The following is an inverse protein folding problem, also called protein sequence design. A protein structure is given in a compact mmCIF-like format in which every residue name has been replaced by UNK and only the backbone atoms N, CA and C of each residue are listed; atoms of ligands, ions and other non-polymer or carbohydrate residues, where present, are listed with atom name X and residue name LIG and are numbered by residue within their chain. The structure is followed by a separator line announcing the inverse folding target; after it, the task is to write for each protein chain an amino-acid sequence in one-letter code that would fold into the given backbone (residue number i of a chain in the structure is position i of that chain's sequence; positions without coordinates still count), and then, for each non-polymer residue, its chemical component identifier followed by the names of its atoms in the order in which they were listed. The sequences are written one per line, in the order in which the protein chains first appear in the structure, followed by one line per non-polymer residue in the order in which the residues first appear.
data_IF_514098894957
#
_entry.id   IF_514098894957
#
_cell.length_a   1.000
_cell.length_b   1.000
_cell.length_c   1.000
_cell.angle_alpha   90.00
_cell.angle_beta   90.00
_cell.angle_gamma   90.00
#
_symmetry.space_group_name_H-M   'P 1'
#
loop_
_entity.id
_entity.type
_entity.pdbx_description
1 polymer ?
#
# COMPACT_ATOMS: atom_id res chain seq x y z
N UNK A 1 -15.53 0.76 -23.73
CA UNK A 1 -14.42 1.82 -24.48
C UNK A 1 -13.32 1.02 -24.97
N UNK A 2 -13.08 1.36 -26.12
CA UNK A 2 -12.18 1.42 -27.35
C UNK A 2 -11.47 2.07 -27.10
N UNK A 3 -10.14 1.64 -27.08
CA UNK A 3 -8.96 2.60 -27.18
C UNK A 3 -8.46 2.68 -28.70
N UNK A 4 -8.53 3.69 -29.47
CA UNK A 4 -8.21 3.59 -30.42
C UNK A 4 -6.02 3.87 -30.35
N UNK A 5 -5.87 2.49 -31.20
CA UNK A 5 -4.46 2.29 -31.17
C UNK A 5 -3.35 3.72 -31.77
N UNK A 6 -4.04 4.26 -32.14
CA UNK A 6 -3.30 5.11 -33.55
C UNK A 6 -3.02 6.33 -32.04
N UNK A 7 -3.96 6.72 -31.61
CA UNK A 7 -3.89 7.97 -30.64
C UNK A 7 -3.28 7.25 -29.45
N UNK A 8 -3.22 6.02 -28.81
CA UNK A 8 -2.43 5.56 -27.83
C UNK A 8 -0.94 5.41 -28.27
N UNK A 9 -0.56 5.49 -29.66
CA UNK A 9 0.35 4.92 -30.06
C UNK A 9 1.46 6.35 -30.36
N UNK A 10 0.59 7.59 -30.56
CA UNK A 10 0.96 8.79 -30.51
C UNK A 10 1.51 9.43 -29.39
N UNK A 11 0.25 9.21 -28.10
CA UNK A 11 0.61 9.72 -26.39
C UNK A 11 1.71 8.78 -26.74
N UNK A 12 2.15 7.82 -26.30
CA UNK A 12 3.40 6.64 -25.76
C UNK A 12 4.53 7.44 -26.47
N UNK A 13 4.84 8.04 -28.14
CA UNK A 13 5.82 8.03 -28.99
C UNK A 13 5.84 9.59 -28.21
N UNK A 14 5.18 10.46 -27.85
CA UNK A 14 5.21 11.85 -27.04
C UNK A 14 5.76 12.06 -25.51
N UNK A 15 5.22 10.51 -25.04
CA UNK A 15 5.95 10.38 -23.56
C UNK A 15 7.64 10.11 -23.60
N UNK A 16 8.07 9.12 -24.94
CA UNK A 16 9.24 8.78 -24.64
C UNK A 16 9.77 10.08 -25.42
N UNK A 17 9.59 10.52 -26.03
CA UNK A 17 10.19 12.15 -26.76
C UNK A 17 10.11 13.15 -25.65
N UNK A 18 9.49 13.19 -25.17
CA UNK A 18 9.58 13.90 -23.76
C UNK A 18 10.66 13.67 -22.79
N UNK A 19 10.68 12.30 -22.16
CA UNK A 19 11.28 11.29 -21.15
C UNK A 19 12.48 10.49 -21.84
N UNK A 20 12.87 10.40 -22.78
CA UNK A 20 13.77 9.33 -23.04
C UNK A 20 15.32 10.35 -22.71
N UNK A 21 16.25 10.19 -21.89
CA UNK A 21 17.74 10.61 -22.18
C UNK A 21 18.30 10.69 -23.12
N UNK A 22 17.96 10.90 -24.37
CA UNK A 22 18.24 10.62 -25.30
C UNK A 22 19.88 11.52 -25.60
N UNK A 23 21.50 10.98 -25.91
CA UNK A 23 22.10 11.28 -26.31
C UNK A 23 22.14 12.53 -27.31
N UNK A 24 23.13 13.86 -27.16
CA UNK A 24 23.07 14.59 -28.28
C UNK A 24 23.46 14.18 -29.42
N UNK A 25 24.39 13.24 -29.53
CA UNK A 25 25.07 12.72 -31.08
C UNK A 25 24.76 11.77 -31.72
N UNK A 26 23.00 11.14 -31.17
CA UNK A 26 21.77 10.39 -31.82
C UNK A 26 21.81 11.53 -32.83
N UNK A 27 21.56 10.63 -34.17
CA UNK A 27 20.53 11.51 -35.21
C UNK A 27 19.44 11.35 -35.49
N UNK A 28 18.90 12.43 -35.65
CA UNK A 28 16.90 13.14 -35.06
C UNK A 28 16.16 12.30 -35.91
N UNK A 29 16.59 11.47 -37.06
CA UNK A 29 15.66 10.60 -37.76
C UNK A 29 15.80 9.05 -36.86
N UNK A 30 17.02 8.70 -36.75
CA UNK A 30 17.61 7.08 -35.84
C UNK A 30 16.76 7.23 -34.55
N UNK A 31 16.69 8.37 -34.28
CA UNK A 31 16.01 8.58 -32.86
C UNK A 31 14.14 8.52 -32.77
N UNK A 32 13.82 8.98 -34.07
CA UNK A 32 12.47 9.15 -34.03
C UNK A 32 11.90 7.76 -34.67
N UNK A 33 12.80 6.80 -35.92
CA UNK A 33 12.82 5.60 -35.61
C UNK A 33 12.73 4.87 -35.04
N UNK A 34 13.49 4.89 -34.06
CA UNK A 34 13.16 4.04 -32.61
C UNK A 34 12.28 4.43 -31.70
N UNK A 35 11.84 6.22 -31.56
CA UNK A 35 10.19 6.45 -30.81
C UNK A 35 9.28 5.63 -31.09
N UNK A 36 9.19 5.87 -32.49
CA UNK A 36 8.06 5.19 -33.31
C UNK A 36 7.96 3.88 -33.11
N UNK A 37 9.11 2.95 -33.24
CA UNK A 37 8.93 1.33 -33.22
C UNK A 37 8.60 1.39 -31.93
N UNK A 38 9.34 1.53 -30.64
CA UNK A 38 8.43 1.27 -29.69
C UNK A 38 7.76 1.72 -28.77
N UNK A 39 6.85 2.59 -29.01
CA UNK A 39 6.03 3.24 -29.04
C UNK A 39 4.67 2.72 -29.77
N UNK A 40 5.24 1.92 -30.71
CA UNK A 40 4.25 0.73 -31.41
C UNK A 40 4.06 -0.54 -30.72
N UNK A 41 4.86 -0.92 -30.55
CA UNK A 41 5.41 -1.96 -29.69
C UNK A 41 4.75 -1.99 -28.01
N UNK A 42 4.93 -0.81 -27.20
CA UNK A 42 4.29 -0.65 -26.30
C UNK A 42 2.72 -0.12 -26.43
N UNK A 43 2.03 0.11 -27.35
CA UNK A 43 0.79 0.48 -27.73
C UNK A 43 0.12 -1.17 -27.94
N UNK A 44 0.73 -1.85 -28.41
CA UNK A 44 0.38 -3.31 -29.10
C UNK A 44 0.27 -4.18 -27.46
N UNK A 45 1.51 -3.70 -26.63
CA UNK A 45 1.24 -4.34 -25.05
C UNK A 45 0.12 -4.10 -24.63
N UNK A 46 -0.12 -3.05 -24.51
CA UNK A 46 -0.96 -2.36 -23.32
C UNK A 46 -2.44 -3.14 -24.44
N UNK A 47 -2.57 -2.97 -25.11
CA UNK A 47 -3.67 -3.01 -26.17
C UNK A 47 -3.99 -4.72 -26.11
N UNK A 48 -2.99 -5.29 -25.83
CA UNK A 48 -3.40 -7.03 -25.59
C UNK A 48 -3.87 -7.53 -24.07
N UNK A 49 -3.15 -6.56 -22.99
CA UNK A 49 -3.60 -6.61 -21.72
C UNK A 49 -4.71 -6.11 -21.47
N UNK A 50 -5.35 -5.06 -22.03
CA UNK A 50 -6.76 -4.67 -22.31
C UNK A 50 -7.65 -5.33 -22.38
N UNK A 51 -7.38 -6.46 -23.76
CA UNK A 51 -8.24 -7.23 -24.46
C UNK A 51 -7.88 -8.30 -23.56
N UNK A 52 -7.08 -8.99 -22.71
CA UNK A 52 -6.64 -9.52 -21.49
C UNK A 52 -8.05 -9.75 -20.35
N UNK A 53 -8.15 -8.52 -20.31
CA UNK A 53 -8.23 -8.06 -19.21
C UNK A 53 -10.39 -8.17 -19.40
N UNK A 54 -10.68 -7.67 -20.67
CA UNK A 54 -11.74 -7.83 -21.04
C UNK A 54 -12.51 -9.36 -21.63
N UNK A 55 -11.41 -9.97 -21.71
CA UNK A 55 -11.84 -11.27 -21.89
C UNK A 55 -12.15 -12.16 -20.45
N UNK A 56 -11.08 -11.57 -19.16
CA UNK A 56 -11.43 -11.98 -18.03
C UNK A 56 -12.85 -11.22 -17.19
N UNK A 57 -13.12 -10.41 -17.87
CA UNK A 57 -14.31 -9.77 -17.32
C UNK A 57 -15.59 -10.54 -17.55
N UNK A 58 -15.28 -10.60 -19.03
CA UNK A 58 -16.73 -11.80 -20.01
C UNK A 58 -16.87 -12.71 -19.49
N UNK A 59 -15.88 -13.23 -19.05
CA UNK A 59 -15.98 -15.07 -18.48
C UNK A 59 -16.44 -14.78 -17.06
N UNK A 60 -16.08 -13.86 -16.01
CA UNK A 60 -16.51 -13.96 -14.74
C UNK A 60 -18.29 -13.37 -15.06
N UNK A 61 -18.46 -12.32 -15.60
CA UNK A 61 -19.82 -12.39 -16.56
C UNK A 61 -20.53 -13.51 -16.45
N UNK A 62 -20.28 -14.12 -17.47
CA UNK A 62 -20.69 -15.41 -17.94
C UNK A 62 -21.18 -16.40 -17.15
N UNK A 63 -19.95 -16.08 -16.13
CA UNK A 63 -20.16 -17.08 -14.50
C UNK A 63 -20.69 -16.81 -13.06
N UNK A 64 -21.13 -15.53 -13.11
CA UNK A 64 -21.64 -14.98 -12.69
C UNK A 64 -23.15 -15.07 -12.49
N UNK A 65 -23.78 -14.88 -14.01
CA UNK A 65 -24.90 -15.73 -14.56
C UNK A 65 -25.55 -16.77 -14.11
N UNK A 66 -24.90 -17.64 -13.66
CA UNK A 66 -25.40 -19.24 -13.38
C UNK A 66 -25.69 -18.76 -11.48
N UNK A 67 -25.64 -17.43 -11.00
CA UNK A 67 -26.70 -17.44 -9.63
C UNK A 67 -26.07 -15.99 -8.87
N UNK A 68 -26.59 -15.43 -9.40
CA UNK A 68 -26.77 -13.66 -8.91
C UNK A 68 -27.42 -13.27 -7.80
N UNK A 69 -28.81 -14.28 -7.80
CA UNK A 69 -29.52 -13.80 -6.21
C UNK A 69 -29.04 -14.53 -4.74
N UNK A 70 -28.23 -16.02 -5.39
CA UNK A 70 -27.64 -16.98 -4.18
C UNK A 70 -26.20 -17.05 -3.71
N UNK A 71 -25.76 -16.19 -4.85
CA UNK A 71 -24.46 -16.20 -4.48
C UNK A 71 -24.15 -14.37 -3.81
N UNK A 72 -24.49 -13.92 -3.96
CA UNK A 72 -24.07 -12.41 -3.50
C UNK A 72 -25.36 -12.57 -2.35
N UNK A 73 -26.37 -13.12 -1.68
CA UNK A 73 -26.99 -13.61 -0.27
C UNK A 73 -25.61 -14.17 0.25
N UNK A 74 -25.20 -15.02 0.25
CA UNK A 74 -24.25 -16.04 0.81
C UNK A 74 -23.27 -15.57 1.04
N UNK A 75 -22.63 -14.35 -0.04
CA UNK A 75 -20.99 -13.67 0.25
C UNK A 75 -21.44 -12.83 1.33
N UNK A 76 -22.69 -11.72 1.70
CA UNK A 76 -23.53 -10.98 2.44
C UNK A 76 -23.34 -12.05 3.50
N UNK A 77 -23.90 -12.82 3.85
CA UNK A 77 -24.05 -13.65 4.90
C UNK A 77 -22.43 -14.36 5.08
N UNK A 78 -21.82 -14.54 4.67
CA UNK A 78 -20.30 -15.29 5.17
C UNK A 78 -19.35 -13.97 5.60
N UNK A 79 -19.67 -12.99 5.02
CA UNK A 79 -19.15 -11.20 5.68
C UNK A 79 -19.46 -11.00 7.06
N UNK A 80 -20.76 -10.84 6.99
CA UNK A 80 -21.41 -10.83 8.17
C UNK A 80 -20.77 -11.73 9.77
N UNK A 81 -20.58 -12.76 8.96
CA UNK A 81 -20.30 -13.93 10.16
C UNK A 81 -18.91 -13.43 10.36
N UNK A 82 -17.78 -13.25 9.42
CA UNK A 82 -16.40 -13.11 9.62
C UNK A 82 -16.28 -11.75 10.57
N UNK A 83 -16.95 -11.11 9.73
CA UNK A 83 -16.65 -9.50 10.58
C UNK A 83 -17.27 -9.33 12.01
N UNK A 84 -18.37 -10.61 12.74
CA UNK A 84 -18.54 -10.56 13.84
C UNK A 84 -18.04 -11.51 14.78
N UNK A 85 -16.97 -12.37 13.79
CA UNK A 85 -15.83 -13.01 14.84
C UNK A 85 -14.66 -12.25 14.79
N UNK A 86 -14.29 -11.82 14.19
CA UNK A 86 -13.33 -10.57 13.76
C UNK A 86 -12.98 -9.43 14.89
N UNK A 87 -14.52 -9.15 15.26
CA UNK A 87 -14.85 -7.89 16.24
C UNK A 87 -14.98 -8.61 17.36
N UNK A 88 -15.28 -9.82 17.60
CA UNK A 88 -15.79 -10.30 18.82
C UNK A 88 -14.18 -11.18 19.29
N UNK A 89 -13.25 -11.47 18.57
CA UNK A 89 -11.74 -11.84 18.72
C UNK A 89 -11.43 -10.89 19.08
N UNK A 90 -11.15 -9.44 18.38
CA UNK A 90 -10.60 -8.36 19.08
C UNK A 90 -10.89 -7.45 20.41
N UNK A 91 -12.70 -7.25 20.63
CA UNK A 91 -13.16 -7.39 21.45
C UNK A 91 -12.36 -8.18 22.77
N UNK A 92 -11.87 -9.24 22.75
CA UNK A 92 -11.71 -10.22 23.59
C UNK A 92 -10.52 -9.69 23.76
N UNK A 93 -9.64 -9.86 23.22
CA UNK A 93 -8.45 -9.55 23.16
C UNK A 93 -8.00 -7.74 23.72
N UNK A 94 -8.80 -6.97 23.61
CA UNK A 94 -8.70 -5.70 24.15
C UNK A 94 -8.82 -5.66 25.91
N UNK A 95 -9.92 -6.31 26.07
CA UNK A 95 -10.77 -6.64 27.05
C UNK A 95 -9.54 -7.59 28.36
N UNK A 96 -8.72 -8.32 27.73
CA UNK A 96 -7.68 -9.16 27.87
C UNK A 96 -6.51 -8.19 28.39
N UNK A 97 -6.12 -7.85 27.24
CA UNK A 97 -5.34 -6.43 27.54
C UNK A 97 -5.30 -5.24 28.73
N UNK A 98 -6.39 -4.99 28.74
CA UNK A 98 -6.92 -3.71 29.47
C UNK A 98 -7.15 -4.65 30.73
N UNK A 99 -7.67 -5.59 31.33
CA UNK A 99 -7.48 -6.47 32.75
C UNK A 99 -5.93 -6.61 33.05
N UNK A 100 -5.13 -7.05 32.28
CA UNK A 100 -4.02 -7.74 32.46
C UNK A 100 -3.07 -6.12 33.06
N UNK A 101 -3.12 -4.83 32.29
CA UNK A 101 -2.54 -3.60 32.27
C UNK A 101 -3.58 -2.86 33.40
N UNK A 102 -4.40 -3.07 33.98
CA UNK A 102 -5.05 -2.60 35.30
C UNK A 102 -4.56 -3.47 36.35
N UNK A 103 -4.81 -4.98 36.24
CA UNK A 103 -3.95 -5.50 37.48
C UNK A 103 -2.40 -5.25 37.56
N UNK A 104 -1.67 -5.16 36.48
CA UNK A 104 -0.28 -4.53 37.07
C UNK A 104 0.24 -3.10 37.21
N UNK A 105 -0.66 -2.06 37.15
CA UNK A 105 -0.71 -0.96 37.70
C UNK A 105 -1.52 -0.85 38.81
N UNK A 106 -2.28 -1.58 39.12
CA UNK A 106 -2.21 -1.69 40.49
C UNK A 106 -2.03 -2.77 41.59
N UNK A 107 -1.19 -3.39 40.85
CA UNK A 107 0.36 -3.99 41.61
C UNK A 107 1.35 -3.32 41.63
N UNK A 108 1.87 -2.26 40.44
CA UNK A 108 2.99 -1.05 41.14
C UNK A 108 2.33 -0.01 41.98
N UNK A 109 1.14 0.07 42.11
CA UNK A 109 0.83 1.62 42.53
C UNK A 109 0.66 1.46 43.90
N UNK A 110 0.74 -0.84 43.83
CA UNK A 110 0.76 -1.03 45.61
C UNK A 110 2.07 -0.92 46.28
N UNK A 111 3.05 -1.46 45.84
CA UNK A 111 4.52 -1.28 45.96
C UNK A 111 5.24 0.43 45.94
N UNK A 112 4.25 1.55 45.43
CA UNK A 112 5.74 2.62 45.08
C UNK A 112 4.87 3.10 46.45
N UNK A 113 4.45 2.68 47.50
CA UNK A 113 4.31 3.46 48.95
C UNK A 113 5.36 3.33 50.16
N UNK A 114 6.73 3.37 49.46
CA UNK A 114 7.84 2.54 50.35
C UNK A 114 8.25 4.39 50.73
N UNK A 115 8.54 4.93 51.50
CA UNK A 115 9.26 6.50 51.75
C UNK A 115 11.07 6.41 52.14
N UNK A 116 11.10 6.82 50.98
CA UNK A 116 12.65 6.49 51.03
C UNK A 116 13.33 8.00 51.19
N UNK A 117 14.20 8.06 51.82
CA UNK A 117 14.68 9.27 52.33
C UNK A 117 16.20 10.16 51.09
N UNK A 118 15.91 11.12 51.19
CA UNK A 118 16.33 12.46 50.60
C UNK A 118 17.87 12.05 50.97
N UNK A 119 18.84 11.74 49.27
CA UNK A 119 20.52 12.54 49.51
C UNK A 119 21.50 12.81 48.58
N UNK A 120 21.27 14.34 48.90
CA UNK A 120 21.92 15.44 48.10
C UNK A 120 23.60 15.20 48.29
N UNK A 121 23.99 14.83 46.35
CA UNK A 121 25.36 14.94 46.66
C UNK A 121 25.81 16.36 45.66
N UNK A 122 26.05 17.35 46.28
CA UNK A 122 26.67 18.63 45.63
C UNK A 122 28.21 18.22 44.71
N UNK A 123 28.94 18.14 43.73
CA UNK A 123 30.35 18.35 43.50
C UNK A 123 30.90 19.42 42.91
N UNK A 124 32.04 19.58 43.39
CA UNK A 124 32.62 21.39 43.25
C UNK A 124 33.63 21.47 41.69
N UNK A 125 33.46 22.35 40.95
CA UNK A 125 34.00 22.48 40.01
C UNK A 125 35.00 22.89 40.23
N UNK A 126 36.29 22.61 39.50
CA UNK A 126 37.94 22.95 39.80
C UNK A 126 38.40 24.15 38.27
N UNK A 127 39.09 24.95 38.60
CA UNK A 127 39.57 26.15 37.56
C UNK A 127 40.47 25.67 37.44
N UNK A 128 40.99 25.66 35.79
CA UNK A 128 42.47 25.90 35.56
C UNK A 128 42.62 27.00 34.47
N UNK A 129 43.21 28.12 35.04
CA UNK A 129 43.75 28.47 33.90
C UNK A 129 45.56 28.54 34.18
N UNK A 130 46.02 28.69 32.94
CA UNK A 130 47.39 28.83 32.38
C UNK A 130 48.07 29.45 31.03
N UNK A 131 48.68 30.72 31.22
CA UNK A 131 49.64 31.14 31.47
C UNK A 131 50.40 30.81 29.54
#
# INVERSE_FOLDING_TARGET
MVIDSAELEAAIAAVYAAQLPIPAWWPAEARSAFIEEYASEAACMVLSEVDAIGDRISDWAARSQVSDADESTMIASAQQVLLGEACSEVQYDLTELIASRSAQLMAEAVFDHTPRAQQHVLWPVAHQGQL
#
